data_IF_942497379146
#
_entry.id   IF_942497379146
#
_cell.length_a   1.000
_cell.length_b   1.000
_cell.length_c   1.000
_cell.angle_alpha   90.00
_cell.angle_beta   90.00
_cell.angle_gamma   90.00
#
_symmetry.space_group_name_H-M   'P 1'
#
loop_
_entity.id
_entity.type
_entity.pdbx_description
1 polymer ?
#
# COMPACT_ATOMS: atom_id res chain seq x y z
N UNK A 1 -1.25 35.46 -0.52
CA UNK A 1 -0.98 35.44 -2.09
C UNK A 1 -1.51 34.31 -2.60
N UNK A 2 -1.81 34.15 -3.52
CA UNK A 2 -2.06 32.90 -4.33
C UNK A 2 -1.46 33.05 -5.67
N UNK A 3 -0.59 31.86 -6.20
CA UNK A 3 -0.33 31.16 -7.14
C UNK A 3 -0.91 30.46 -7.82
N UNK A 4 -0.81 30.43 -9.24
CA UNK A 4 -0.91 29.28 -10.20
C UNK A 4 0.03 28.23 -10.39
N UNK A 5 -0.30 26.97 -10.67
CA UNK A 5 0.60 26.08 -11.16
C UNK A 5 0.16 25.50 -12.62
N UNK A 6 0.79 25.12 -13.63
CA UNK A 6 0.39 24.37 -14.77
C UNK A 6 1.09 23.67 -15.39
N UNK A 7 0.95 22.33 -15.11
CA UNK A 7 2.15 21.42 -16.12
C UNK A 7 1.05 20.95 -17.18
N UNK A 8 2.03 19.87 -18.00
CA UNK A 8 0.84 18.74 -18.77
C UNK A 8 1.03 17.20 -18.07
N UNK A 9 0.44 16.73 -18.56
CA UNK A 9 -0.27 15.56 -18.06
C UNK A 9 -1.31 14.84 -18.85
N UNK A 10 -0.60 13.06 -19.28
CA UNK A 10 -1.66 12.29 -19.92
C UNK A 10 -2.91 12.20 -19.64
N UNK A 11 -3.94 12.43 -20.65
CA UNK A 11 -5.13 12.67 -20.58
C UNK A 11 -5.75 11.64 -19.92
N UNK A 12 -5.51 10.39 -20.63
CA UNK A 12 -6.93 9.43 -20.04
C UNK A 12 -5.83 9.32 -18.00
N UNK A 13 -4.64 9.34 -17.35
CA UNK A 13 -4.11 9.35 -16.41
C UNK A 13 -4.94 10.70 -15.55
N UNK A 14 -5.46 11.77 -15.84
CA UNK A 14 -5.85 12.80 -15.79
C UNK A 14 -7.66 12.27 -15.44
N UNK A 15 -7.75 11.97 -16.24
CA UNK A 15 -8.94 11.68 -16.44
C UNK A 15 -9.71 10.82 -15.18
N UNK A 16 -8.91 9.43 -14.74
CA UNK A 16 -8.80 8.36 -14.24
C UNK A 16 -9.15 9.29 -12.46
N UNK A 17 -8.07 10.25 -12.39
CA UNK A 17 -7.65 10.58 -11.42
C UNK A 17 -8.39 11.92 -10.99
N UNK A 18 -9.27 12.07 -11.76
CA UNK A 18 -10.70 13.15 -11.58
C UNK A 18 -12.22 12.65 -11.22
N UNK A 19 -11.97 11.47 -11.68
CA UNK A 19 -13.22 10.75 -11.54
C UNK A 19 -12.79 9.64 -10.10
N UNK A 20 -12.13 9.58 -9.54
CA UNK A 20 -11.86 8.95 -8.53
C UNK A 20 -12.12 10.18 -7.51
N UNK A 21 -11.47 11.05 -7.63
CA UNK A 21 -11.58 12.84 -6.82
C UNK A 21 -12.88 12.76 -6.52
N UNK A 22 -13.73 12.74 -7.59
CA UNK A 22 -15.65 12.75 -7.34
C UNK A 22 -16.02 11.78 -6.87
N UNK A 23 -15.81 10.68 -7.05
CA UNK A 23 -16.05 9.76 -5.96
C UNK A 23 -16.28 9.80 -5.04
N UNK A 24 -15.06 10.17 -4.51
CA UNK A 24 -14.70 10.75 -3.25
C UNK A 24 -15.08 11.79 -2.82
N UNK A 25 -15.89 12.89 -3.35
CA UNK A 25 -17.18 13.85 -3.35
C UNK A 25 -16.19 15.18 -3.29
N UNK A 26 -14.71 14.93 -3.64
CA UNK A 26 -13.88 16.52 -3.21
C UNK A 26 -13.47 16.89 -5.35
N UNK A 27 -13.61 18.00 -5.11
CA UNK A 27 -12.73 18.68 -6.14
C UNK A 27 -11.39 17.93 -6.35
N UNK A 28 -10.90 17.77 -7.80
CA UNK A 28 -9.75 17.17 -8.00
C UNK A 28 -8.19 18.26 -7.66
N UNK A 29 -8.87 19.42 -7.94
CA UNK A 29 -7.67 20.72 -7.70
C UNK A 29 -7.57 20.63 -6.24
N UNK A 30 -8.40 19.81 -5.01
CA UNK A 30 -8.39 19.79 -3.57
C UNK A 30 -7.52 18.55 -3.24
N UNK A 31 -7.21 17.97 -3.88
CA UNK A 31 -6.59 16.50 -4.01
C UNK A 31 -5.22 17.13 -4.23
N UNK A 32 -4.93 17.74 -5.19
CA UNK A 32 -3.63 18.63 -5.96
C UNK A 32 -2.97 19.59 -4.75
N UNK A 33 -3.73 20.48 -4.40
CA UNK A 33 -3.41 21.55 -2.72
C UNK A 33 -3.19 20.19 -1.39
N UNK A 34 -4.01 19.77 -1.52
CA UNK A 34 -3.76 18.69 -0.65
C UNK A 34 -2.52 17.86 -0.08
N UNK A 35 -2.27 16.98 -1.40
CA UNK A 35 -0.80 16.65 -2.29
C UNK A 35 0.65 18.00 -1.92
N UNK A 36 0.30 18.46 -2.37
CA UNK A 36 1.51 19.44 -2.32
C UNK A 36 1.42 20.26 -0.74
N UNK A 37 0.57 20.83 0.15
CA UNK A 37 0.76 20.29 1.11
C UNK A 37 1.19 20.04 1.92
N UNK A 38 0.92 18.17 2.17
CA UNK A 38 1.33 17.08 2.82
C UNK A 38 2.81 16.56 2.03
N UNK A 39 3.25 17.18 0.75
CA UNK A 39 5.30 16.87 0.64
C UNK A 39 5.69 17.93 1.40
N UNK A 40 5.00 19.27 1.20
CA UNK A 40 5.79 20.62 1.52
C UNK A 40 6.44 20.09 3.46
N UNK A 41 4.91 19.81 4.16
CA UNK A 41 4.98 19.16 5.58
C UNK A 41 6.21 17.49 5.73
N UNK A 42 6.21 16.89 4.65
CA UNK A 42 7.06 15.52 4.72
C UNK A 42 5.85 14.89 4.92
N UNK A 43 4.92 14.88 5.16
CA UNK A 43 4.15 13.93 5.05
C UNK A 43 3.51 12.74 3.98
N UNK A 44 4.32 12.94 2.69
CA UNK A 44 3.93 12.48 1.93
C UNK A 44 5.36 12.56 1.03
N UNK A 45 5.90 11.63 0.82
CA UNK A 45 7.10 11.43 -0.14
C UNK A 45 7.04 10.67 -1.48
N UNK A 46 7.42 11.49 -2.09
CA UNK A 46 7.51 11.02 -3.16
C UNK A 46 8.46 10.30 -3.71
N UNK A 47 8.23 8.88 -3.79
CA UNK A 47 9.03 7.59 -3.94
C UNK A 47 8.92 7.32 -5.39
N UNK A 48 9.80 7.08 -6.22
CA UNK A 48 9.96 6.28 -7.34
C UNK A 48 9.51 4.90 -7.00
N UNK A 49 8.24 4.53 -6.84
CA UNK A 49 7.60 3.19 -6.51
C UNK A 49 7.98 2.39 -8.25
N UNK A 50 9.07 1.71 -7.80
CA UNK A 50 9.18 0.60 -8.46
C UNK A 50 8.28 -0.31 -7.59
N UNK A 51 6.95 -0.86 -7.54
CA UNK A 51 6.28 -1.28 -6.54
C UNK A 51 7.06 -2.66 -5.95
N UNK A 52 7.37 -2.46 -4.70
CA UNK A 52 8.47 -3.13 -3.71
C UNK A 52 7.99 -5.10 -4.24
N UNK A 53 8.79 -5.41 -5.10
CA UNK A 53 8.75 -6.78 -5.78
C UNK A 53 9.83 -7.76 -4.54
N UNK A 54 8.61 -8.46 -3.75
CA UNK A 54 9.42 -9.38 -3.14
C UNK A 54 10.62 -9.80 -3.73
N UNK A 55 11.92 -9.93 -3.18
CA UNK A 55 13.03 -10.87 -3.89
C UNK A 55 13.20 -12.14 -3.89
N UNK A 56 13.88 -12.39 -4.71
CA UNK A 56 13.55 -13.72 -5.11
C UNK A 56 13.44 -15.22 -3.90
N UNK A 57 13.95 -14.58 -2.75
CA UNK A 57 14.60 -15.50 -1.78
C UNK A 57 12.68 -15.62 -0.92
N UNK A 58 12.08 -14.15 -0.49
CA UNK A 58 11.06 -14.17 0.11
C UNK A 58 9.77 -14.52 -0.57
N UNK A 59 9.74 -14.02 -1.89
CA UNK A 59 9.10 -15.24 -2.70
C UNK A 59 8.60 -16.82 -2.63
N UNK A 60 9.93 -17.50 -2.85
CA UNK A 60 9.60 -18.54 -2.79
C UNK A 60 9.38 -18.94 -1.19
N UNK A 61 9.59 -18.26 -0.06
CA UNK A 61 9.12 -18.42 1.16
C UNK A 61 7.79 -18.59 1.31
N UNK A 62 7.31 -17.63 0.83
CA UNK A 62 5.28 -17.33 0.98
C UNK A 62 5.04 -18.33 0.08
N UNK A 63 5.51 -18.55 -1.02
CA UNK A 63 4.91 -19.67 -2.12
C UNK A 63 4.50 -21.28 -1.76
N UNK A 64 5.77 -21.20 -0.90
CA UNK A 64 5.99 -22.75 0.10
C UNK A 64 5.10 -22.61 1.28
N UNK A 65 4.96 -21.69 2.08
CA UNK A 65 3.70 -21.30 2.82
C UNK A 65 2.61 -21.50 2.52
N UNK A 66 2.15 -21.04 1.30
CA UNK A 66 0.77 -20.78 0.64
C UNK A 66 0.37 -22.62 0.26
N UNK A 67 1.54 -23.49 0.02
CA UNK A 67 1.80 -24.73 -0.68
C UNK A 67 1.43 -25.71 0.60
N UNK A 68 2.05 -25.45 1.70
CA UNK A 68 1.71 -26.27 2.88
C UNK A 68 0.79 -26.24 3.49
N UNK A 69 0.10 -24.40 3.78
CA UNK A 69 -1.32 -24.26 4.50
C UNK A 69 -2.67 -25.05 3.56
N UNK A 70 -2.82 -25.04 2.27
CA UNK A 70 -3.28 -26.16 1.66
C UNK A 70 -3.52 -27.19 1.51
N UNK A 71 -2.25 -27.77 1.70
CA UNK A 71 -1.47 -29.14 2.01
C UNK A 71 -2.23 -29.89 3.39
N UNK A 72 -2.59 -28.92 4.67
CA UNK A 72 -2.72 -28.97 6.19
C UNK A 72 -1.16 -29.18 6.58
N UNK A 73 0.23 -28.92 5.77
CA UNK A 73 1.50 -29.45 6.38
C UNK A 73 1.72 -28.09 6.98
N UNK A 74 3.26 -28.55 8.08
CA UNK A 74 3.71 -27.38 8.64
C UNK A 74 2.86 -26.36 9.35
N UNK A 75 2.05 -26.64 9.57
CA UNK A 75 0.65 -25.80 10.65
C UNK A 75 1.37 -25.68 11.48
N UNK A 76 1.24 -24.63 12.56
CA UNK A 76 1.03 -24.94 14.59
C UNK A 76 -0.23 -25.40 14.98
N UNK A 77 -0.46 -25.55 16.21
CA UNK A 77 -1.53 -26.45 16.01
C UNK A 77 -2.44 -25.43 16.37
N UNK A 78 -3.98 -25.40 16.67
CA UNK A 78 -4.91 -24.25 17.04
C UNK A 78 -4.36 -24.26 18.24
N UNK A 79 -4.81 -23.28 18.96
CA UNK A 79 -4.64 -22.44 20.37
C UNK A 79 -6.09 -21.73 21.04
N UNK A 80 -6.21 -22.16 21.84
CA UNK A 80 -7.58 -21.89 22.52
C UNK A 80 -7.27 -20.17 22.91
N UNK A 81 -6.41 -20.08 23.66
CA UNK A 81 -5.76 -18.81 23.94
C UNK A 81 -3.97 -17.94 23.62
N UNK A 82 -4.36 -16.73 23.77
CA UNK A 82 -2.98 -16.24 22.42
C UNK A 82 -2.22 -16.41 23.60
N UNK A 83 -1.79 -16.22 24.77
CA UNK A 83 -0.57 -16.67 25.26
C UNK A 83 -0.34 -17.78 24.91
N UNK A 84 -0.87 -18.64 24.58
CA UNK A 84 -0.12 -20.41 24.11
C UNK A 84 0.35 -20.07 22.98
N UNK A 85 -0.46 -19.33 21.97
CA UNK A 85 0.19 -19.38 20.65
C UNK A 85 1.96 -18.18 20.67
N UNK A 86 1.75 -17.44 21.39
CA UNK A 86 2.94 -16.43 22.11
C UNK A 86 4.23 -17.23 22.28
N UNK A 87 3.80 -18.65 23.25
CA UNK A 87 4.63 -19.06 23.79
C UNK A 87 5.28 -19.88 22.87
N UNK A 88 4.52 -20.67 22.30
CA UNK A 88 5.02 -21.25 20.93
C UNK A 88 6.27 -20.81 19.90
N UNK A 89 5.60 -19.25 19.40
CA UNK A 89 6.56 -18.86 18.52
C UNK A 89 8.13 -18.08 18.92
N UNK A 90 7.92 -18.01 20.61
CA UNK A 90 9.35 -18.08 21.16
C UNK A 90 9.99 -18.87 21.83
N UNK A 91 9.54 -20.36 21.39
CA UNK A 91 10.17 -21.82 21.78
C UNK A 91 11.09 -21.82 21.25
#
# INVERSE_FOLDING_TARGET
MTTQVIFKIDKKLKEKAMKRAQNEGIAFSSVLKLATEAYAKGSLDVQLVAEPRLNDKTRKVIEKALKDIKAGKNLSPAFDHAEDAIAYLKS
#
